data_IF_914420421977
#
_entry.id   IF_914420421977
#
_cell.length_a   1.000
_cell.length_b   1.000
_cell.length_c   1.000
_cell.angle_alpha   90.00
_cell.angle_beta   90.00
_cell.angle_gamma   90.00
#
_symmetry.space_group_name_H-M   'P 1'
#
loop_
_entity.id
_entity.type
_entity.pdbx_description
1 polymer ?
#
# COMPACT_ATOMS: atom_id res chain seq x y z
N UNK A 1 -25.39 -2.88 -12.21
CA UNK A 1 -25.61 -1.43 -13.67
C UNK A 1 -24.78 -0.78 -13.80
N UNK A 2 -23.21 -0.72 -14.13
CA UNK A 2 -22.49 -0.17 -14.76
C UNK A 2 -22.63 0.18 -15.94
N UNK A 3 -23.21 0.87 -16.72
CA UNK A 3 -23.34 1.42 -18.10
C UNK A 3 -23.48 2.85 -18.10
N UNK A 4 -23.28 3.65 -17.37
CA UNK A 4 -23.14 5.33 -17.23
C UNK A 4 -21.46 5.67 -17.74
N UNK A 5 -20.39 5.22 -17.69
CA UNK A 5 -18.76 5.50 -18.13
C UNK A 5 -18.59 5.28 -19.44
N UNK A 6 -18.66 4.56 -20.01
CA UNK A 6 -19.04 4.30 -21.56
C UNK A 6 -19.15 5.61 -22.36
N UNK A 7 -20.29 5.75 -22.71
CA UNK A 7 -20.71 6.37 -23.65
C UNK A 7 -20.24 8.22 -23.56
N UNK A 8 -20.05 8.75 -22.08
CA UNK A 8 -19.81 9.81 -21.44
C UNK A 8 -17.90 10.12 -22.21
N UNK A 9 -17.15 9.02 -21.58
CA UNK A 9 -15.88 9.44 -22.14
C UNK A 9 -15.51 9.74 -23.67
N UNK A 10 -16.62 9.13 -24.27
CA UNK A 10 -15.56 9.77 -25.68
C UNK A 10 -16.18 10.65 -26.05
N UNK A 11 -16.89 11.83 -25.35
CA UNK A 11 -17.49 12.88 -26.18
C UNK A 11 -16.43 13.94 -25.45
N UNK A 12 -15.40 13.56 -24.64
CA UNK A 12 -14.51 14.73 -24.12
C UNK A 12 -12.76 14.39 -24.84
N UNK A 13 -13.00 12.93 -26.15
CA UNK A 13 -11.94 12.91 -26.67
C UNK A 13 -11.63 13.37 -28.16
N UNK A 14 -11.77 14.32 -28.43
CA UNK A 14 -11.43 15.79 -29.56
C UNK A 14 -10.55 16.53 -29.46
N UNK A 15 -9.49 16.63 -30.26
CA UNK A 15 -8.35 17.11 -30.59
C UNK A 15 -7.33 17.40 -29.69
N UNK A 16 -8.04 17.99 -28.27
CA UNK A 16 -7.01 18.56 -27.65
C UNK A 16 -7.05 17.48 -26.20
N UNK A 17 -6.69 16.29 -26.14
CA UNK A 17 -7.71 15.55 -25.33
C UNK A 17 -7.28 15.22 -23.12
N UNK A 18 -7.86 16.20 -22.53
CA UNK A 18 -7.62 15.92 -21.17
C UNK A 18 -7.62 14.75 -20.72
N UNK A 19 -6.49 14.06 -20.33
CA UNK A 19 -6.47 12.74 -19.99
C UNK A 19 -6.73 12.78 -18.41
N UNK A 20 -8.25 11.69 -18.12
CA UNK A 20 -8.49 11.90 -16.81
C UNK A 20 -7.88 10.74 -16.49
N UNK A 21 -6.92 10.70 -15.28
CA UNK A 21 -5.60 10.22 -13.81
C UNK A 21 -6.66 10.23 -12.76
N UNK A 22 -6.52 9.25 -11.86
CA UNK A 22 -6.68 9.29 -10.49
C UNK A 22 -5.22 8.77 -9.61
N UNK A 23 -4.07 9.00 -10.31
CA UNK A 23 -2.95 8.03 -9.50
C UNK A 23 -1.95 9.04 -10.45
N UNK A 24 -1.16 9.10 -9.59
CA UNK A 24 0.13 9.90 -9.93
C UNK A 24 1.20 9.20 -9.29
N UNK A 25 2.61 8.30 -9.66
CA UNK A 25 4.02 8.19 -9.18
C UNK A 25 4.81 8.81 -9.39
N UNK A 26 5.86 9.34 -8.99
CA UNK A 26 7.11 9.61 -10.01
C UNK A 26 8.51 8.97 -9.35
N UNK A 27 8.97 8.46 -10.02
CA UNK A 27 10.31 7.99 -9.91
C UNK A 27 11.82 8.16 -10.89
N UNK A 28 12.53 8.05 -9.78
CA UNK A 28 13.68 8.95 -10.46
C UNK A 28 14.39 7.72 -11.31
N UNK A 29 14.69 8.92 -12.72
CA UNK A 29 15.59 7.94 -14.08
C UNK A 29 17.18 8.41 -13.48
N UNK A 30 17.24 9.04 -13.01
CA UNK A 30 18.91 9.52 -12.82
C UNK A 30 19.08 9.26 -11.06
N UNK A 31 20.38 9.16 -11.00
CA UNK A 31 21.42 9.53 -9.41
C UNK A 31 20.55 10.72 -8.91
N UNK A 32 19.59 11.88 -9.15
CA UNK A 32 19.25 12.92 -8.77
C UNK A 32 17.99 12.09 -7.57
N UNK A 33 18.55 12.37 -6.44
CA UNK A 33 17.76 12.00 -5.23
C UNK A 33 16.42 12.75 -5.42
N UNK A 34 15.15 11.96 -5.50
CA UNK A 34 13.96 12.01 -4.99
C UNK A 34 13.18 13.12 -4.34
N UNK A 35 14.01 13.61 -3.16
CA UNK A 35 13.82 14.85 -2.08
C UNK A 35 13.75 16.04 -2.96
N UNK A 36 15.64 16.01 -3.71
CA UNK A 36 15.88 17.07 -3.95
C UNK A 36 14.13 17.97 -5.13
N UNK A 37 13.53 16.91 -6.21
CA UNK A 37 12.71 17.28 -7.06
C UNK A 37 11.27 17.50 -6.22
N UNK A 38 11.01 16.66 -4.86
CA UNK A 38 10.02 17.02 -4.19
C UNK A 38 10.07 18.34 -3.76
N UNK A 39 11.18 18.63 -3.37
CA UNK A 39 11.23 20.44 -2.66
C UNK A 39 11.54 21.63 -4.11
N UNK A 40 11.35 20.41 -5.15
CA UNK A 40 11.75 21.45 -6.21
C UNK A 40 10.53 22.15 -6.42
N UNK A 41 9.25 21.19 -6.50
CA UNK A 41 7.70 21.14 -6.73
C UNK A 41 7.01 22.34 -5.61
N UNK A 42 7.61 22.34 -4.72
CA UNK A 42 6.83 23.38 -3.81
C UNK A 42 7.35 24.51 -3.93
N UNK A 43 9.05 24.88 -4.00
CA UNK A 43 9.56 26.15 -4.22
C UNK A 43 9.38 27.14 -5.91
N UNK A 44 8.87 26.13 -6.88
CA UNK A 44 8.78 27.02 -7.96
C UNK A 44 7.37 26.61 -8.72
N UNK A 45 6.43 26.90 -7.75
CA UNK A 45 5.07 27.07 -7.76
C UNK A 45 4.58 28.28 -9.12
N UNK A 46 3.80 27.63 -10.01
CA UNK A 46 3.26 29.40 -10.81
C UNK A 46 2.43 30.16 -9.68
N UNK A 47 2.39 31.70 -10.12
CA UNK A 47 1.74 32.18 -9.56
C UNK A 47 0.59 31.95 -9.08
N UNK A 48 -0.48 31.04 -9.41
CA UNK A 48 -2.14 30.64 -9.90
C UNK A 48 -1.94 29.57 -8.35
N UNK A 49 -0.47 28.67 -8.36
CA UNK A 49 -0.59 27.74 -7.29
C UNK A 49 -0.35 28.41 -6.09
N UNK A 50 -0.81 27.63 -4.80
CA UNK A 50 -0.18 27.78 -3.35
C UNK A 50 0.17 26.82 -2.81
N UNK A 51 1.46 26.79 -1.78
CA UNK A 51 1.72 25.57 -0.70
C UNK A 51 0.85 26.09 0.75
N UNK A 52 0.00 24.80 0.68
CA UNK A 52 -0.55 25.38 2.09
C UNK A 52 0.05 24.57 3.44
N UNK A 53 0.45 25.48 3.89
CA UNK A 53 1.13 25.02 5.95
C UNK A 53 0.14 24.66 6.48
N UNK A 54 -1.36 25.49 6.20
CA UNK A 54 -2.07 25.10 7.56
C UNK A 54 -3.04 23.47 7.44
N UNK A 55 -3.09 23.07 6.10
CA UNK A 55 -3.92 21.91 6.01
C UNK A 55 -2.93 20.39 6.67
N UNK A 56 -3.17 19.97 7.29
CA UNK A 56 -2.85 18.34 8.00
C UNK A 56 -3.29 17.84 6.80
N UNK A 57 -2.16 16.44 6.58
CA UNK A 57 -2.55 14.78 5.89
C UNK A 57 -2.68 14.41 7.05
N UNK A 58 -3.60 13.42 6.90
CA UNK A 58 -3.79 12.49 8.15
C UNK A 58 -3.41 10.92 6.70
N UNK A 59 -3.01 10.37 8.01
CA UNK A 59 -1.47 9.40 6.55
C UNK A 59 -2.74 7.52 6.69
N UNK A 60 -3.77 8.30 5.72
CA UNK A 60 -4.58 7.03 5.89
C UNK A 60 -5.05 6.78 4.49
N UNK A 61 -4.44 7.05 3.54
CA UNK A 61 -4.66 6.85 1.99
C UNK A 61 -3.39 6.45 1.70
N UNK A 62 -2.48 5.51 2.25
CA UNK A 62 -1.62 4.89 2.09
C UNK A 62 -0.99 4.14 3.01
N UNK A 63 -0.33 2.93 2.52
CA UNK A 63 0.76 2.05 3.14
C UNK A 63 1.72 2.40 3.39
N UNK A 64 2.18 3.29 2.44
CA UNK A 64 3.97 3.30 2.00
C UNK A 64 4.19 4.40 3.22
N UNK A 65 5.25 4.42 4.09
CA UNK A 65 6.21 4.70 4.91
C UNK A 65 6.81 6.55 3.99
N UNK A 66 5.97 7.64 4.25
CA UNK A 66 5.79 9.26 4.42
C UNK A 66 7.13 9.83 5.23
N UNK A 67 8.18 10.49 4.30
CA UNK A 67 9.10 10.99 4.65
C UNK A 67 8.67 12.41 4.84
N UNK A 68 7.81 13.48 3.86
CA UNK A 68 7.30 14.38 4.30
C UNK A 68 6.18 14.41 2.84
N UNK A 69 5.16 15.42 3.22
CA UNK A 69 4.05 15.54 2.37
C UNK A 69 4.01 17.24 2.28
N UNK A 70 3.63 17.44 0.98
CA UNK A 70 3.05 18.85 0.53
C UNK A 70 2.10 18.77 0.24
N UNK A 71 1.23 19.70 0.28
CA UNK A 71 -0.10 20.16 0.11
C UNK A 71 -0.05 21.48 -0.94
N UNK A 72 -0.92 21.17 -1.83
CA UNK A 72 -0.89 22.55 -2.83
C UNK A 72 -2.16 22.67 -3.22
N UNK A 73 -2.69 24.26 -2.54
CA UNK A 73 -3.74 24.40 -3.15
C UNK A 73 -3.62 24.98 -4.61
N UNK A 74 -4.69 24.32 -5.71
CA UNK A 74 -4.96 24.57 -7.19
C UNK A 74 -6.10 25.84 -7.51
N UNK A 75 -5.14 26.47 -8.62
CA UNK A 75 -6.05 27.69 -9.04
C UNK A 75 -7.26 27.54 -8.97
N UNK A 76 -8.12 28.24 -8.71
CA UNK A 76 -9.67 28.39 -8.98
C UNK A 76 -10.03 28.30 -10.76
N UNK A 77 -10.74 27.38 -10.71
CA UNK A 77 -11.26 26.77 -12.09
C UNK A 77 -12.88 27.16 -12.37
N UNK A 78 -13.82 27.70 -13.14
CA UNK A 78 -15.09 27.47 -13.43
C UNK A 78 -15.36 25.93 -14.34
N UNK A 79 -16.21 25.47 -14.00
CA UNK A 79 -17.14 24.44 -14.43
C UNK A 79 -18.38 25.28 -15.05
N UNK A 80 -18.49 24.85 -16.07
CA UNK A 80 -19.49 26.19 -17.13
C UNK A 80 -20.85 25.04 -17.09
N UNK A 81 -20.74 23.62 -17.01
CA UNK A 81 -21.68 22.65 -17.22
C UNK A 81 -22.69 22.94 -15.49
N UNK A 82 -21.49 23.23 -14.52
CA UNK A 82 -22.61 23.19 -12.77
C UNK A 82 -22.48 24.55 -12.84
N UNK A 83 -22.24 25.45 -13.62
CA UNK A 83 -22.00 26.64 -13.17
C UNK A 83 -21.32 26.99 -11.42
N UNK A 84 -20.50 26.32 -11.47
CA UNK A 84 -19.61 26.43 -10.07
C UNK A 84 -18.16 26.77 -10.62
N UNK A 85 -17.51 27.86 -9.76
CA UNK A 85 -16.04 27.62 -9.49
C UNK A 85 -15.28 27.08 -8.13
N UNK A 86 -14.47 26.06 -8.74
CA UNK A 86 -13.63 25.00 -8.15
C UNK A 86 -12.36 25.50 -7.84
N UNK A 87 -12.07 25.28 -6.54
CA UNK A 87 -11.01 24.82 -6.07
C UNK A 87 -10.37 23.43 -5.50
N UNK A 88 -9.42 23.51 -5.33
CA UNK A 88 -8.97 22.40 -4.38
C UNK A 88 -7.55 22.34 -3.64
N UNK A 89 -7.24 20.81 -3.53
CA UNK A 89 -5.66 20.81 -2.79
C UNK A 89 -5.33 19.23 -3.26
N UNK A 90 -4.18 19.57 -3.16
CA UNK A 90 -3.42 17.74 -3.60
C UNK A 90 -2.40 17.47 -2.86
N UNK A 91 -2.47 16.46 -2.16
CA UNK A 91 -1.43 16.02 -1.05
C UNK A 91 -0.24 14.67 -1.79
N UNK A 92 0.88 15.16 -2.09
CA UNK A 92 1.91 14.64 -2.73
C UNK A 92 2.70 14.64 -0.93
N UNK A 93 3.33 12.55 -1.40
CA UNK A 93 4.14 12.14 -0.10
C UNK A 93 5.34 12.17 -1.18
N UNK A 94 6.07 12.52 -0.25
CA UNK A 94 7.84 11.76 -0.28
C UNK A 94 7.91 10.40 0.20
N UNK A 95 8.55 9.81 -0.50
CA UNK A 95 8.50 8.08 0.17
C UNK A 95 10.65 7.91 0.30
N UNK A 96 10.98 7.12 0.41
CA UNK A 96 12.48 7.48 0.10
C UNK A 96 12.52 6.83 -1.68
N UNK A 97 11.78 6.24 -1.85
CA UNK A 97 11.83 6.40 -3.82
C UNK A 97 11.29 7.12 -4.42
N UNK A 98 10.43 7.80 -3.95
CA UNK A 98 9.17 7.94 -5.31
C UNK A 98 8.30 9.36 -4.49
N UNK A 99 7.99 9.71 -5.53
CA UNK A 99 6.96 10.71 -4.92
C UNK A 99 5.00 10.08 -5.16
N UNK A 100 4.46 10.18 -4.47
CA UNK A 100 2.99 9.65 -4.93
C UNK A 100 1.77 10.55 -4.31
N UNK A 101 1.00 10.82 -5.21
CA UNK A 101 -0.61 10.88 -5.17
C UNK A 101 -0.90 10.74 -3.77
N UNK A 102 -1.10 11.50 -2.89
CA UNK A 102 -1.67 10.40 -1.41
C UNK A 102 -3.85 11.32 -1.63
N UNK A 103 -3.55 12.21 -1.66
CA UNK A 103 -5.04 12.48 -1.80
C UNK A 103 -5.64 13.69 -3.25
N UNK A 104 -6.88 13.83 -3.22
CA UNK A 104 -7.15 15.13 -3.80
C UNK A 104 -8.93 15.61 -3.68
N UNK A 105 -8.61 16.81 -3.05
CA UNK A 105 -9.34 17.66 -1.91
C UNK A 105 -10.58 18.31 -2.80
N UNK A 106 -11.78 18.31 -3.23
CA UNK A 106 -12.40 19.73 -3.80
C UNK A 106 -12.57 20.73 -2.43
N UNK A 107 -13.15 21.73 -3.23
CA UNK A 107 -13.39 22.50 -2.17
C UNK A 107 -14.78 22.78 -2.39
N UNK A 108 -15.53 21.87 -3.10
CA UNK A 108 -16.79 21.71 -3.43
C UNK A 108 -17.71 20.44 -3.10
N UNK A 109 -18.72 19.70 -2.70
CA UNK A 109 -19.23 18.63 -2.63
C UNK A 109 -19.70 18.47 -3.39
N UNK A 110 -19.14 17.47 -4.73
CA UNK A 110 -19.69 16.64 -5.99
C UNK A 110 -20.27 15.76 -6.29
N UNK A 111 -21.05 15.45 -6.69
CA UNK A 111 -21.71 13.71 -7.54
C UNK A 111 -20.47 12.94 -7.66
N UNK A 112 -20.50 11.56 -7.00
CA UNK A 112 -18.79 10.70 -7.50
C UNK A 112 -19.00 10.86 -8.64
N UNK A 113 -19.98 10.85 -9.31
CA UNK A 113 -20.08 10.56 -10.81
C UNK A 113 -19.27 11.52 -11.45
N UNK A 114 -19.33 12.79 -11.30
CA UNK A 114 -18.52 14.04 -11.94
C UNK A 114 -17.38 14.30 -11.30
N UNK A 115 -17.06 13.58 -9.63
CA UNK A 115 -15.75 14.06 -9.10
C UNK A 115 -14.51 13.27 -10.31
N UNK A 116 -14.86 12.18 -11.10
CA UNK A 116 -13.64 11.65 -12.03
C UNK A 116 -13.22 12.44 -12.75
N UNK A 117 -13.95 13.72 -13.47
CA UNK A 117 -13.59 14.48 -14.71
C UNK A 117 -12.76 15.82 -14.01
N UNK A 118 -13.61 15.96 -12.85
CA UNK A 118 -12.82 17.14 -11.80
C UNK A 118 -11.49 17.08 -11.89
N UNK A 119 -11.34 15.64 -10.90
CA UNK A 119 -10.10 15.07 -10.49
C UNK A 119 -8.95 15.07 -11.64
N UNK A 120 -9.46 14.54 -12.48
CA UNK A 120 -8.77 14.21 -13.92
C UNK A 120 -8.02 15.88 -14.79
N UNK A 121 -9.06 16.42 -14.78
CA UNK A 121 -8.71 18.05 -14.77
C UNK A 121 -7.76 18.56 -13.94
N UNK A 122 -7.84 18.43 -12.90
CA UNK A 122 -6.92 18.93 -11.59
C UNK A 122 -5.67 18.62 -11.85
N UNK A 123 -5.55 17.01 -12.28
CA UNK A 123 -4.47 16.61 -12.31
C UNK A 123 -3.68 16.65 -13.49
N UNK A 124 -4.25 16.44 -14.80
CA UNK A 124 -3.62 17.49 -15.74
C UNK A 124 -3.57 18.58 -15.86
N UNK A 125 -3.97 19.29 -15.02
CA UNK A 125 -3.41 20.63 -14.92
C UNK A 125 -2.24 20.83 -13.62
N UNK A 126 -1.91 20.08 -13.17
CA UNK A 126 -1.07 20.03 -11.99
C UNK A 126 0.04 19.32 -12.97
N UNK A 127 -0.05 18.62 -13.94
CA UNK A 127 1.31 18.12 -14.82
C UNK A 127 1.84 19.02 -15.46
N UNK A 128 0.53 20.13 -16.35
CA UNK A 128 1.02 20.98 -17.30
C UNK A 128 1.79 22.25 -16.41
N UNK A 129 1.04 22.55 -15.49
CA UNK A 129 1.52 23.38 -14.95
C UNK A 129 2.67 23.39 -14.03
N UNK A 130 2.63 22.55 -12.83
CA UNK A 130 3.63 22.52 -11.92
C UNK A 130 4.77 21.12 -12.58
N UNK A 131 4.46 20.47 -13.09
CA UNK A 131 5.47 19.30 -13.09
C UNK A 131 5.92 19.29 -14.60
N UNK A 132 5.72 19.69 -15.77
CA UNK A 132 6.66 19.99 -16.60
C UNK A 132 7.42 20.97 -17.06
N UNK A 133 6.85 22.33 -16.50
CA UNK A 133 7.85 23.37 -16.42
C UNK A 133 9.39 23.31 -15.29
N UNK A 134 8.76 22.55 -14.41
CA UNK A 134 10.25 22.11 -13.91
C UNK A 134 11.48 21.66 -14.17
N UNK A 135 12.47 22.49 -13.50
CA UNK A 135 14.42 21.81 -14.38
C UNK A 135 13.90 20.83 -14.22
N UNK A 136 13.72 19.75 -13.29
CA UNK A 136 13.93 18.66 -13.23
C UNK A 136 13.33 17.49 -13.62
N UNK A 137 12.25 17.57 -15.00
CA UNK A 137 10.80 17.03 -15.25
C UNK A 137 11.41 15.53 -16.05
N UNK A 138 12.54 16.01 -16.43
CA UNK A 138 12.89 15.01 -17.60
C UNK A 138 14.33 14.02 -16.62
N UNK A 139 14.37 14.46 -15.16
CA UNK A 139 15.26 13.62 -14.61
C UNK A 139 14.01 12.04 -14.05
N UNK A 140 13.16 11.98 -14.21
CA UNK A 140 11.92 11.80 -13.60
C UNK A 140 11.30 11.03 -14.24
N UNK A 141 10.38 9.83 -13.72
CA UNK A 141 9.55 8.74 -14.63
C UNK A 141 8.41 9.78 -13.73
N UNK A 142 6.89 10.02 -14.68
CA UNK A 142 5.86 10.22 -14.59
C UNK A 142 4.88 9.29 -15.12
N UNK A 143 4.66 8.24 -13.79
CA UNK A 143 3.49 7.09 -14.10
C UNK A 143 1.86 8.38 -13.81
N UNK A 144 1.31 8.22 -14.84
CA UNK A 144 0.01 8.58 -14.55
C UNK A 144 -1.34 7.71 -14.81
N UNK A 145 -1.78 7.66 -14.12
CA UNK A 145 -3.09 5.98 -14.50
C UNK A 145 -4.20 6.22 -13.80
N UNK A 146 -5.03 5.92 -14.77
CA UNK A 146 -6.46 6.34 -14.83
C UNK A 146 -7.60 4.96 -14.27
N UNK A 147 -7.64 5.10 -12.42
CA UNK A 147 -8.17 4.21 -11.39
C UNK A 147 -9.69 4.54 -11.56
N UNK A 148 -10.27 6.06 -11.42
CA UNK A 148 -11.88 6.13 -11.33
C UNK A 148 -12.24 5.32 -10.92
N UNK A 149 -13.61 4.80 -11.28
CA UNK A 149 -14.75 3.85 -11.13
C UNK A 149 -13.91 2.47 -11.64
N UNK A 150 -13.42 1.83 -11.94
CA UNK A 150 -12.65 0.94 -12.05
C UNK A 150 -11.66 0.58 -10.81
N UNK A 151 -11.34 1.13 -10.43
CA UNK A 151 -10.58 1.60 -9.16
C UNK A 151 -10.89 0.79 -7.49
N UNK A 152 -10.84 -0.31 -6.93
CA UNK A 152 -11.42 -0.49 -5.83
C UNK A 152 -11.14 0.47 -4.69
N UNK A 153 -9.97 1.27 -4.75
CA UNK A 153 -9.77 2.75 -3.57
C UNK A 153 -10.79 3.31 -3.85
N UNK A 154 -11.06 4.05 -4.95
CA UNK A 154 -12.49 4.35 -4.96
C UNK A 154 -13.51 4.46 -4.18
N UNK A 155 -14.11 2.96 -3.52
CA UNK A 155 -15.38 2.47 -2.90
C UNK A 155 -14.93 2.29 -1.63
N UNK A 156 -13.74 2.25 -1.48
CA UNK A 156 -13.08 2.24 0.12
C UNK A 156 -13.78 3.31 1.09
N UNK A 157 -14.29 2.58 2.16
CA UNK A 157 -14.08 3.78 3.54
C UNK A 157 -12.53 3.02 3.98
N UNK A 158 -12.03 2.06 3.80
CA UNK A 158 -10.94 1.94 4.54
C UNK A 158 -9.94 0.90 4.14
N UNK A 159 -8.82 1.47 4.62
CA UNK A 159 -7.61 0.49 3.19
C UNK A 159 -7.98 -1.07 3.85
N UNK A 160 -8.10 -1.15 5.00
CA UNK A 160 -8.13 -2.42 5.80
C UNK A 160 -9.21 -3.38 5.06
N UNK A 161 -10.20 -2.80 4.25
CA UNK A 161 -11.30 -3.73 4.04
C UNK A 161 -10.88 -4.60 3.00
N UNK A 162 -11.35 -6.17 2.76
CA UNK A 162 -11.30 -7.06 1.96
C UNK A 162 -11.90 -6.23 0.44
N UNK A 163 -11.22 -6.70 -0.49
CA UNK A 163 -11.63 -6.51 -1.51
C UNK A 163 -13.22 -7.16 -2.22
N UNK A 164 -14.63 -6.14 -2.71
CA UNK A 164 -15.66 -6.85 -2.64
C UNK A 164 -15.07 -8.01 -4.13
N UNK A 165 -15.68 -9.49 -4.28
CA UNK A 165 -16.06 -10.47 -5.15
C UNK A 165 -16.96 -9.75 -6.30
N UNK A 166 -16.40 -9.28 -7.27
CA UNK A 166 -17.74 -8.94 -8.32
C UNK A 166 -18.16 -10.02 -9.65
N UNK A 167 -19.46 -9.97 -9.73
CA UNK A 167 -19.71 -11.56 -10.62
C UNK A 167 -20.39 -10.33 -11.23
N UNK A 168 -20.45 -11.05 -12.72
CA UNK A 168 -21.35 -10.69 -13.47
C UNK A 168 -22.29 -12.17 -14.14
N UNK A 169 -23.90 -11.98 -13.99
CA UNK A 169 -24.42 -12.72 -14.29
C UNK A 169 -25.39 -12.45 -15.77
N UNK A 170 -24.78 -13.74 -16.58
CA UNK A 170 -25.40 -13.23 -17.87
C UNK A 170 -27.36 -13.45 -17.97
N UNK A 171 -27.68 -14.13 -17.22
CA UNK A 171 -29.26 -14.62 -17.15
C UNK A 171 -29.68 -12.89 -16.67
N UNK A 172 -29.29 -12.34 -15.65
CA UNK A 172 -29.52 -11.30 -14.74
C UNK A 172 -29.33 -10.03 -15.64
N UNK A 173 -28.37 -10.06 -17.02
CA UNK A 173 -27.55 -8.91 -17.26
C UNK A 173 -26.99 -7.65 -16.44
N UNK A 174 -27.14 -7.92 -14.69
CA UNK A 174 -26.28 -7.43 -13.61
C UNK A 174 -25.19 -7.75 -13.40
N UNK A 175 -23.89 -6.97 -12.85
CA UNK A 175 -23.19 -6.81 -11.84
C UNK A 175 -23.57 -7.34 -10.28
N UNK A 176 -23.09 -8.25 -9.26
CA UNK A 176 -23.15 -7.75 -8.18
C UNK A 176 -22.19 -7.83 -7.56
N UNK A 177 -21.90 -7.14 -6.17
CA UNK A 177 -21.08 -6.84 -5.49
C UNK A 177 -21.07 -7.70 -4.23
N UNK A 178 -20.67 -8.53 -4.09
CA UNK A 178 -20.32 -9.74 -2.67
C UNK A 178 -19.41 -9.18 -1.96
N UNK A 179 -19.61 -8.81 -0.40
CA UNK A 179 -18.85 -8.50 0.86
C UNK A 179 -18.91 -9.91 1.56
N UNK A 180 -17.87 -10.29 2.47
CA UNK A 180 -17.75 -11.49 3.22
C UNK A 180 -18.21 -10.72 4.57
N UNK A 181 -19.27 -11.60 5.09
CA UNK A 181 -19.43 -10.76 6.42
C UNK A 181 -19.40 -12.19 7.52
N UNK A 182 -18.91 -11.90 8.42
CA UNK A 182 -18.91 -12.85 9.49
C UNK A 182 -19.14 -12.57 10.71
N UNK A 183 -20.21 -13.71 11.57
CA UNK A 183 -20.84 -13.58 12.75
C UNK A 183 -20.08 -13.90 13.91
N UNK A 184 -19.65 -12.81 15.13
CA UNK A 184 -19.08 -13.40 16.63
C UNK A 184 -20.06 -12.75 17.58
N UNK A 185 -19.95 -13.76 18.71
CA UNK A 185 -20.55 -14.06 20.17
C UNK A 185 -19.40 -13.27 21.45
N UNK A 186 -20.06 -11.79 21.57
CA UNK A 186 -19.13 -11.53 23.09
C UNK A 186 -20.36 -11.30 23.82
N UNK A 187 -20.46 -11.95 25.08
CA UNK A 187 -21.45 -12.47 25.78
C UNK A 187 -22.53 -12.62 25.52
N UNK A 188 -23.30 -11.32 25.40
CA UNK A 188 -24.86 -11.67 25.19
C UNK A 188 -25.02 -10.97 23.85
N UNK A 189 -24.18 -10.54 23.10
CA UNK A 189 -24.55 -9.38 21.78
C UNK A 189 -23.68 -10.42 20.69
N UNK A 190 -24.46 -10.70 19.51
CA UNK A 190 -23.90 -10.90 18.36
C UNK A 190 -23.19 -9.59 17.50
N UNK A 191 -22.27 -9.99 17.20
CA UNK A 191 -21.44 -8.86 16.05
C UNK A 191 -20.93 -9.57 14.89
N UNK A 192 -21.98 -8.86 13.86
CA UNK A 192 -21.77 -9.18 12.27
C UNK A 192 -20.82 -8.00 11.85
N UNK A 193 -19.69 -8.36 11.12
CA UNK A 193 -18.99 -7.41 10.62
C UNK A 193 -18.34 -8.07 9.20
N UNK A 194 -17.92 -7.38 8.44
CA UNK A 194 -17.11 -7.86 7.13
C UNK A 194 -15.42 -7.82 7.88
N UNK A 195 -14.91 -8.97 7.69
CA UNK A 195 -13.36 -9.01 8.68
C UNK A 195 -12.34 -7.78 7.19
N UNK A 196 -11.67 -7.77 8.09
CA UNK A 196 -10.69 -6.84 7.41
C UNK A 196 -9.79 -7.85 6.30
N UNK A 197 -8.63 -7.22 5.19
CA UNK A 197 -8.18 -7.36 4.69
C UNK A 197 -6.49 -7.90 6.18
N UNK A 198 -5.87 -9.11 6.11
CA UNK A 198 -5.23 -8.95 7.12
C UNK A 198 -3.83 -8.77 6.96
N UNK A 199 -3.32 -8.55 5.42
CA UNK A 199 -1.95 -8.03 4.89
C UNK A 199 -2.45 -7.06 5.01
N UNK A 200 -3.14 -5.86 4.39
CA UNK A 200 -3.43 -4.78 5.33
C UNK A 200 -3.67 -3.80 6.66
N UNK A 201 -3.89 -4.90 7.48
CA UNK A 201 -4.61 -4.80 8.87
C UNK A 201 -2.36 -5.07 9.48
N UNK A 202 -2.06 -6.16 9.03
CA UNK A 202 -0.97 -5.92 9.78
C UNK A 202 0.46 -4.91 8.55
N UNK A 203 -0.15 -4.36 7.43
CA UNK A 203 0.78 -3.04 7.20
C UNK A 203 -0.02 -2.50 8.08
N UNK A 204 -0.91 -1.94 8.35
CA UNK A 204 -1.81 -0.79 9.12
C UNK A 204 -0.37 -0.93 10.82
N UNK A 205 -0.50 -1.59 11.17
CA UNK A 205 -0.36 -1.91 12.46
C UNK A 205 1.37 -1.24 12.49
N UNK A 206 1.75 -2.34 11.24
CA UNK A 206 3.53 -2.02 11.02
C UNK A 206 3.62 -0.38 11.08
N UNK A 207 2.41 0.09 9.81
CA UNK A 207 3.23 1.65 9.68
C UNK A 207 2.70 2.74 11.07
N UNK A 208 1.73 2.55 11.73
CA UNK A 208 1.24 2.97 12.79
C UNK A 208 2.63 2.57 13.78
N UNK A 209 3.50 1.88 14.47
CA UNK A 209 4.46 1.71 14.80
C UNK A 209 5.56 2.37 14.64
N UNK A 210 5.95 2.16 13.28
CA UNK A 210 7.15 2.70 12.75
C UNK A 210 6.95 4.30 12.62
N UNK A 211 6.28 4.95 12.88
CA UNK A 211 5.90 6.33 12.53
C UNK A 211 5.96 6.45 14.69
N UNK A 212 5.17 5.96 15.28
CA UNK A 212 5.99 6.47 16.77
C UNK A 212 7.20 6.19 17.03
N UNK A 213 7.82 5.22 16.43
CA UNK A 213 9.14 4.29 16.61
C UNK A 213 9.96 5.99 15.72
N UNK A 214 9.68 6.55 14.72
CA UNK A 214 10.85 7.46 14.27
C UNK A 214 10.77 8.50 15.20
N UNK A 215 9.01 9.08 16.01
CA UNK A 215 9.18 10.11 17.06
C UNK A 215 9.89 10.04 18.02
N UNK A 216 9.88 8.81 18.91
CA UNK A 216 10.73 8.58 19.71
C UNK A 216 11.90 8.42 19.64
N UNK A 217 12.78 7.84 18.27
CA UNK A 217 14.19 8.04 17.92
C UNK A 217 14.40 9.76 17.91
N UNK A 218 14.05 10.43 17.31
CA UNK A 218 14.50 11.81 17.32
C UNK A 218 14.29 12.39 18.39
N UNK A 219 13.18 11.72 19.30
CA UNK A 219 12.88 12.40 21.03
C UNK A 219 14.80 11.89 21.49
N UNK A 220 14.48 10.56 21.67
CA UNK A 220 16.23 10.61 22.20
C UNK A 220 17.48 10.89 21.70
N UNK A 221 17.51 11.45 20.28
CA UNK A 221 18.63 11.73 19.62
C UNK A 221 18.72 13.30 19.76
N UNK A 222 17.87 13.95 20.21
CA UNK A 222 17.57 15.78 20.27
C UNK A 222 18.33 15.73 21.74
N UNK A 223 18.42 14.96 22.34
CA UNK A 223 19.12 15.63 23.59
C UNK A 223 20.50 14.79 23.70
N UNK A 224 21.03 14.63 22.68
CA UNK A 224 22.72 13.99 22.42
C UNK A 224 23.65 14.80 21.81
N UNK A 225 24.70 14.63 21.93
CA UNK A 225 26.12 14.76 21.12
C UNK A 225 26.32 13.89 20.24
N UNK A 226 28.03 13.43 19.92
CA UNK A 226 28.01 12.46 19.20
C UNK A 226 27.72 11.22 20.04
N UNK A 227 27.85 11.11 21.47
CA UNK A 227 27.68 10.00 22.11
C UNK A 227 26.79 10.17 23.04
N UNK A 228 25.43 9.33 22.57
CA UNK A 228 24.27 9.69 23.93
C UNK A 228 24.37 8.38 24.61
N UNK A 229 24.51 8.81 26.39
CA UNK A 229 24.27 7.72 27.12
C UNK A 229 22.63 7.97 27.64
N UNK A 230 22.07 6.71 27.67
CA UNK A 230 21.19 6.61 28.06
C UNK A 230 20.88 6.47 29.79
N UNK A 231 20.41 7.79 30.92
CA UNK A 231 19.91 7.45 32.15
C UNK A 231 18.91 6.97 32.21
N UNK A 232 18.31 7.17 33.67
CA UNK A 232 17.50 6.13 34.47
C UNK A 232 16.13 7.09 33.73
N UNK A 233 16.25 8.48 33.26
CA UNK A 233 15.15 9.04 32.70
C UNK A 233 14.63 8.88 30.94
N UNK A 234 15.63 8.21 30.32
CA UNK A 234 15.61 8.13 29.00
C UNK A 234 15.10 6.74 28.99
N UNK A 235 15.80 5.81 30.00
CA UNK A 235 15.44 4.66 29.73
C UNK A 235 13.66 4.24 29.39
N UNK A 236 12.67 4.55 30.08
CA UNK A 236 11.26 4.09 29.77
C UNK A 236 11.27 4.93 27.76
N UNK A 237 11.88 5.64 27.77
CA UNK A 237 11.35 6.44 26.23
C UNK A 237 12.14 5.44 24.63
N UNK A 238 13.41 4.91 25.93
CA UNK A 238 13.86 3.97 24.73
C UNK A 238 13.50 2.38 24.68
N UNK A 239 13.03 1.57 25.73
CA UNK A 239 12.18 0.69 25.80
C UNK A 239 10.90 0.48 24.85
N UNK A 240 10.24 1.94 24.87
CA UNK A 240 9.11 2.39 24.15
C UNK A 240 9.46 2.41 23.11
N UNK A 241 10.50 3.04 22.18
CA UNK A 241 11.05 2.71 20.75
C UNK A 241 11.44 1.08 20.54
N UNK A 242 12.26 0.77 21.45
CA UNK A 242 12.38 -0.99 20.91
C UNK A 242 11.35 -1.58 20.80
N UNK A 243 9.61 -1.73 21.98
CA UNK A 243 8.30 -2.04 21.52
C UNK A 243 8.03 -2.13 20.50
N UNK A 244 8.17 -0.13 19.50
CA UNK A 244 7.66 -0.40 18.49
C UNK A 244 8.24 -0.91 16.91
N UNK A 245 9.60 -0.57 17.58
CA UNK A 245 10.22 -1.58 16.21
C UNK A 245 9.98 -2.99 16.34
N UNK A 246 9.78 -3.70 17.41
CA UNK A 246 9.55 -4.81 17.58
C UNK A 246 8.19 -5.36 16.50
N UNK A 247 7.03 -4.61 17.31
CA UNK A 247 5.71 -4.79 16.58
C UNK A 247 6.18 -4.42 14.69
N UNK A 248 6.73 -3.35 14.59
CA UNK A 248 7.13 -3.13 13.44
C UNK A 248 7.30 -4.07 12.38
N UNK A 249 8.29 -4.93 12.77
CA UNK A 249 9.31 -6.32 12.55
C UNK A 249 8.49 -7.39 12.25
N UNK A 250 7.56 -7.75 13.58
CA UNK A 250 6.78 -8.70 13.47
C UNK A 250 5.42 -8.35 12.30
N UNK A 251 4.50 -7.29 12.48
CA UNK A 251 3.47 -7.24 11.34
C UNK A 251 3.87 -7.04 10.02
N UNK A 252 5.52 -6.19 9.77
CA UNK A 252 5.98 -6.69 8.59
C UNK A 252 6.17 -7.74 7.41
N UNK A 253 6.88 -8.49 8.70
CA UNK A 253 6.25 -10.09 8.33
C UNK A 253 6.04 -10.53 8.25
N UNK A 254 4.67 -10.42 8.98
CA UNK A 254 3.62 -11.03 8.93
C UNK A 254 2.49 -10.59 7.17
N UNK A 255 2.69 -9.39 7.18
CA UNK A 255 2.15 -9.24 5.68
C UNK A 255 2.30 -9.63 5.07
N UNK A 256 4.11 -9.86 4.84
CA UNK A 256 4.83 -10.49 3.61
C UNK A 256 4.29 -12.18 3.71
N UNK A 257 4.12 -12.80 4.58
CA UNK A 257 3.42 -14.17 4.97
C UNK A 257 2.20 -14.34 4.67
N UNK A 258 1.24 -13.53 4.89
CA UNK A 258 0.12 -13.84 4.74
C UNK A 258 -0.26 -13.12 3.03
N UNK A 259 0.64 -12.41 2.41
CA UNK A 259 0.36 -11.99 1.36
C UNK A 259 1.18 -13.03 0.20
N UNK A 260 2.27 -13.89 0.63
CA UNK A 260 2.78 -14.74 0.22
C UNK A 260 2.06 -16.06 0.31
N UNK A 261 0.80 -16.42 1.20
CA UNK A 261 -0.10 -17.76 1.38
C UNK A 261 -1.17 -17.69 0.73
N UNK A 262 -1.63 -16.21 0.07
CA UNK A 262 -2.94 -15.34 0.12
C UNK A 262 -2.28 -15.89 -1.70
N UNK A 263 -1.36 -15.48 -2.32
CA UNK A 263 -1.17 -15.81 -3.82
C UNK A 263 -1.69 -17.35 -4.32
N UNK A 264 -0.82 -18.28 -3.16
CA UNK A 264 -0.82 -19.74 -3.75
C UNK A 264 -2.24 -20.33 -3.83
N UNK A 265 -2.81 -20.27 -5.42
CA UNK A 265 -3.68 -21.40 -5.49
C UNK A 265 -4.09 -22.85 -4.96
N UNK A 266 -5.25 -23.14 -5.11
CA UNK A 266 -5.34 -24.50 -3.51
C UNK A 266 -4.94 -25.72 -4.56
N UNK A 267 -4.79 -25.52 -5.87
CA UNK A 267 -4.56 -26.34 -6.83
C UNK A 267 -3.11 -26.83 -7.33
N UNK A 268 -2.00 -25.30 -7.04
CA UNK A 268 -0.66 -25.44 -6.93
C UNK A 268 -0.17 -26.37 -6.35
N UNK A 269 1.28 -27.02 -7.05
CA UNK A 269 2.01 -27.99 -6.73
C UNK A 269 3.57 -27.80 -7.29
N UNK A 270 4.26 -27.86 -6.12
CA UNK A 270 5.39 -27.79 -6.52
C UNK A 270 6.65 -28.46 -6.35
N UNK A 271 7.41 -29.31 -7.42
CA UNK A 271 8.33 -30.02 -6.93
C UNK A 271 9.64 -29.75 -6.84
N UNK A 272 10.44 -30.80 -5.28
CA UNK A 272 11.45 -30.14 -4.92
C UNK A 272 12.12 -31.48 -4.61
N UNK A 273 13.38 -31.26 -4.50
CA UNK A 273 14.68 -32.56 -4.39
C UNK A 273 15.10 -32.30 -2.33
N UNK A 274 14.54 -32.90 -2.21
CA UNK A 274 15.58 -33.05 -0.74
C UNK A 274 16.43 -33.22 -0.96
N UNK A 275 17.23 -33.44 0.89
CA UNK A 275 18.40 -33.46 1.10
C UNK A 275 18.88 -34.82 0.85
N UNK A 276 17.88 -35.53 0.33
CA UNK A 276 18.33 -36.88 0.32
C UNK A 276 18.11 -37.31 -1.08
N UNK A 277 18.20 -36.50 -1.89
CA UNK A 277 17.76 -36.64 -3.73
C UNK A 277 16.36 -37.08 -4.07
N UNK A 278 15.41 -37.38 -3.00
CA UNK A 278 14.44 -37.88 -3.50
C UNK A 278 13.27 -36.64 -3.80
N UNK A 279 12.51 -36.68 -4.79
CA UNK A 279 11.87 -35.94 -5.37
C UNK A 279 10.16 -35.64 -4.67
N UNK A 280 10.16 -34.80 -4.53
CA UNK A 280 8.83 -34.27 -2.88
C UNK A 280 7.95 -33.44 -4.02
N UNK A 281 6.66 -33.82 -4.09
CA UNK A 281 5.15 -32.95 -4.32
C UNK A 281 4.67 -32.15 -3.69
N UNK A 282 5.05 -30.90 -3.46
CA UNK A 282 4.75 -29.95 -2.28
C UNK A 282 3.02 -29.29 -2.96
N UNK A 283 2.14 -29.52 -2.13
CA UNK A 283 0.46 -28.84 -2.46
C UNK A 283 1.04 -27.62 -1.30
N UNK A 284 -0.12 -26.24 -1.76
CA UNK A 284 -0.53 -25.43 -0.82
C UNK A 284 -0.29 -25.57 0.93
N UNK A 285 -0.96 -26.44 0.85
CA UNK A 285 -1.04 -26.75 2.57
C UNK A 285 1.08 -26.93 3.06
N UNK A 286 1.46 -27.52 2.38
CA UNK A 286 2.79 -28.09 2.33
C UNK A 286 3.68 -27.11 2.41
N UNK A 287 3.72 -26.47 1.64
CA UNK A 287 4.40 -24.98 0.29
C UNK A 287 4.01 -23.98 1.92
N UNK A 288 2.89 -23.91 2.59
CA UNK A 288 2.20 -22.93 3.39
C UNK A 288 2.77 -23.06 4.88
N UNK A 289 3.17 -24.52 5.31
CA UNK A 289 3.59 -24.80 6.84
C UNK A 289 5.29 -24.88 6.74
N UNK A 290 5.41 -25.56 5.33
CA UNK A 290 7.42 -25.97 5.75
C UNK A 290 7.95 -25.40 4.60
N UNK A 291 7.49 -24.39 3.94
CA UNK A 291 8.68 -23.48 3.13
C UNK A 291 8.89 -22.16 3.90
N UNK A 292 9.92 -21.50 3.94
CA UNK A 292 10.34 -20.28 4.28
C UNK A 292 9.71 -19.07 4.03
N UNK A 293 9.24 -17.81 4.13
CA UNK A 293 8.69 -17.00 3.54
C UNK A 293 9.78 -16.40 2.42
N UNK A 294 10.89 -16.72 2.82
CA UNK A 294 11.82 -16.11 1.26
C UNK A 294 11.85 -16.82 0.53
N UNK A 295 11.65 -18.21 0.60
CA UNK A 295 11.70 -19.18 -0.63
C UNK A 295 10.41 -18.90 -1.48
N UNK A 296 9.49 -18.74 -0.66
CA UNK A 296 7.55 -18.83 -1.27
C UNK A 296 7.88 -17.41 -1.79
N UNK A 297 8.59 -16.20 -1.20
CA UNK A 297 8.36 -15.09 -2.09
C UNK A 297 9.65 -14.83 -3.40
N UNK A 298 10.53 -15.66 -3.07
CA UNK A 298 11.82 -15.89 -3.82
C UNK A 298 11.62 -17.01 -4.84
N UNK A 299 10.75 -17.49 -5.19
CA UNK A 299 10.78 -19.13 -5.87
C UNK A 299 9.42 -19.19 -6.32
N UNK A 300 8.14 -19.33 -5.39
CA UNK A 300 6.99 -19.42 -5.70
C UNK A 300 5.96 -18.76 -6.57
N UNK A 301 6.45 -17.75 -5.73
CA UNK A 301 5.12 -16.45 -6.15
C UNK A 301 5.82 -16.00 -7.67
N UNK A 302 7.23 -15.84 -8.23
CA UNK A 302 7.46 -15.36 -9.20
C UNK A 302 6.72 -16.46 -10.42
N UNK A 303 6.98 -17.93 -10.33
CA UNK A 303 5.81 -18.83 -11.30
C UNK A 303 4.39 -18.61 -11.09
N UNK A 304 3.82 -18.27 -10.30
CA UNK A 304 2.37 -17.81 -10.03
C UNK A 304 1.84 -16.36 -10.54
N UNK A 305 2.36 -15.38 -10.18
CA UNK A 305 2.29 -14.23 -10.63
C UNK A 305 2.67 -14.17 -12.23
N UNK A 306 3.99 -14.76 -12.82
CA UNK A 306 4.76 -14.64 -14.02
C UNK A 306 5.28 -13.08 -14.05
N UNK A 307 6.16 -13.07 -12.67
CA UNK A 307 6.62 -11.78 -12.65
C UNK A 307 8.52 -11.96 -12.79
N UNK A 308 8.98 -10.94 -13.17
CA UNK A 308 10.58 -11.15 -12.99
C UNK A 308 11.31 -11.64 -11.64
N UNK A 309 12.65 -11.58 -12.13
CA UNK A 309 13.46 -12.29 -10.05
C UNK A 309 12.93 -10.87 -9.40
N UNK A 310 13.09 -11.40 -8.31
CA UNK A 310 12.18 -10.69 -7.12
C UNK A 310 13.76 -10.27 -6.45
N UNK A 311 14.89 -11.67 -6.78
CA UNK A 311 16.41 -11.60 -5.80
C UNK A 311 17.00 -10.49 -6.85
N UNK A 312 16.74 -10.31 -7.51
CA UNK A 312 17.79 -8.81 -8.33
C UNK A 312 17.69 -7.72 -7.66
N UNK A 313 16.18 -7.78 -7.67
CA UNK A 313 15.72 -6.08 -6.71
C UNK A 313 16.55 -5.63 -5.32
N UNK A 314 16.85 -4.44 -5.12
CA UNK A 314 17.54 -3.90 -4.55
C UNK A 314 17.32 -3.84 -2.94
N UNK A 315 15.66 -4.32 -2.53
CA UNK A 315 15.56 -4.41 -1.40
C UNK A 315 15.57 -5.64 -0.80
N UNK A 316 15.95 -6.89 -1.96
CA UNK A 316 15.98 -8.01 -1.44
C UNK A 316 16.39 -8.53 0.11
N UNK A 317 17.76 -8.36 0.05
CA UNK A 317 18.76 -7.88 1.16
C UNK A 317 18.23 -7.07 2.59
N UNK A 318 17.39 -6.48 2.59
CA UNK A 318 16.47 -5.78 3.19
C UNK A 318 15.13 -6.62 4.04
N UNK A 319 14.59 -7.53 2.44
CA UNK A 319 13.67 -8.27 2.76
C UNK A 319 14.16 -9.89 3.62
N UNK A 320 15.47 -10.24 3.52
CA UNK A 320 16.42 -11.41 3.77
C UNK A 320 16.90 -10.58 5.40
N UNK A 321 16.89 -9.69 5.96
CA UNK A 321 17.76 -9.03 6.69
C UNK A 321 16.27 -8.75 7.94
N UNK A 322 14.67 -8.42 7.15
CA UNK A 322 13.52 -8.69 7.85
C UNK A 322 13.77 -10.03 8.12
N UNK A 323 13.72 -11.16 7.56
CA UNK A 323 13.18 -12.52 8.40
C UNK A 323 14.18 -12.78 8.98
N UNK A 324 15.44 -12.44 9.48
CA UNK A 324 16.70 -12.69 10.42
C UNK A 324 16.38 -12.30 11.65
N UNK A 325 15.73 -10.90 11.36
CA UNK A 325 15.64 -9.93 12.69
C UNK A 325 14.38 -10.57 13.35
N UNK A 326 13.24 -10.99 12.61
CA UNK A 326 11.85 -11.33 13.20
C UNK A 326 12.51 -12.74 13.84
N UNK A 327 12.89 -13.31 13.08
CA UNK A 327 13.37 -15.27 13.44
C UNK A 327 13.93 -14.90 15.09
N UNK A 328 15.62 -14.02 15.09
CA UNK A 328 16.00 -13.27 16.12
C UNK A 328 14.81 -12.99 17.21
N UNK A 329 13.95 -11.98 16.98
CA UNK A 329 13.01 -11.79 18.31
C UNK A 329 12.30 -12.67 18.42
N UNK A 330 11.74 -13.87 17.61
CA UNK A 330 10.75 -14.22 18.08
C UNK A 330 10.89 -15.59 18.32
N UNK A 331 12.39 -16.29 18.09
CA UNK A 331 13.83 -17.08 18.52
C UNK A 331 14.94 -16.98 19.32
N UNK A 332 14.79 -15.72 20.77
CA UNK A 332 15.95 -14.86 21.23
C UNK A 332 16.62 -16.41 21.47
N UNK A 333 18.18 -16.23 21.12
CA UNK A 333 19.27 -17.52 21.45
C UNK A 333 20.33 -16.41 22.22
N UNK A 334 19.90 -17.89 23.42
CA UNK A 334 21.21 -17.63 24.71
C UNK A 334 22.32 -17.78 23.80
N UNK A 335 23.66 -16.65 24.05
CA UNK A 335 24.76 -16.97 24.39
C UNK A 335 25.94 -17.24 25.43
N UNK A 336 27.39 -17.28 25.82
CA UNK A 336 27.75 -17.37 27.14
C UNK A 336 27.26 -18.90 27.42
N UNK A 337 27.19 -20.06 26.42
CA UNK A 337 26.98 -21.09 27.48
C UNK A 337 25.73 -21.29 27.93
N UNK A 338 24.52 -20.69 27.38
CA UNK A 338 23.61 -20.58 27.67
C UNK A 338 23.07 -19.56 28.72
N UNK A 339 23.82 -19.08 29.59
CA UNK A 339 23.91 -17.61 30.64
C UNK A 339 23.49 -16.59 30.32
N UNK A 340 23.49 -16.44 29.07
CA UNK A 340 22.86 -14.89 28.76
C UNK A 340 21.91 -15.00 27.17
N UNK A 341 21.21 -13.83 27.31
CA UNK A 341 20.54 -13.61 26.05
C UNK A 341 21.49 -12.71 25.01
N UNK A 342 21.12 -12.80 23.81
CA UNK A 342 22.03 -12.06 22.76
C UNK A 342 22.11 -10.71 22.90
N UNK A 343 22.29 -9.68 23.47
CA UNK A 343 22.03 -8.37 22.80
C UNK A 343 22.46 -7.71 21.78
N UNK A 344 22.92 -8.40 20.75
CA UNK A 344 22.97 -8.01 19.18
C UNK A 344 21.46 -7.45 18.53
N UNK A 345 20.57 -7.98 19.06
CA UNK A 345 19.13 -7.73 18.74
C UNK A 345 18.89 -6.26 19.01
N UNK A 346 18.96 -6.21 19.92
CA UNK A 346 18.98 -4.38 20.49
C UNK A 346 20.07 -3.20 19.82
N UNK A 347 21.06 -3.99 19.23
CA UNK A 347 21.60 -3.16 18.87
C UNK A 347 21.53 -3.00 16.79
N UNK A 348 20.86 -3.87 16.85
CA UNK A 348 20.39 -4.09 15.25
C UNK A 348 19.12 -3.00 15.06
N UNK A 349 18.28 -3.09 15.83
CA UNK A 349 17.09 -2.21 16.32
C UNK A 349 17.11 -0.64 16.25
N UNK A 350 18.28 -0.23 16.42
CA UNK A 350 19.00 0.45 17.06
C UNK A 350 19.79 1.27 15.42
N UNK A 351 19.83 0.30 14.89
CA UNK A 351 20.78 0.09 13.68
C UNK A 351 20.29 1.56 12.35
N UNK A 352 20.75 2.38 12.02
CA UNK A 352 20.09 3.37 10.90
C UNK A 352 19.52 2.49 9.96
N UNK A 353 19.83 1.35 9.54
CA UNK A 353 18.57 0.99 8.31
C UNK A 353 17.99 -0.03 9.08
N UNK A 354 17.06 0.08 10.49
CA UNK A 354 16.27 -0.36 10.53
C UNK A 354 14.58 -0.29 9.87
N UNK A 355 14.37 1.20 9.66
CA UNK A 355 13.45 1.29 9.02
C UNK A 355 12.88 1.23 7.28
N UNK A 356 14.58 0.76 6.85
CA UNK A 356 14.64 0.60 5.58
C UNK A 356 14.50 -1.01 5.72
N UNK A 357 14.71 -2.00 6.55
CA UNK A 357 14.78 -3.31 6.68
C UNK A 357 12.85 -3.33 6.92
N UNK A 358 12.38 -2.96 7.83
CA UNK A 358 10.67 -2.98 8.29
C UNK A 358 10.03 -2.83 6.87
N UNK A 359 10.52 -1.56 6.23
CA UNK A 359 9.81 -0.88 5.29
C UNK A 359 9.96 -1.82 3.92
N UNK A 360 10.58 -3.38 3.87
CA UNK A 360 11.37 -3.71 2.60
C UNK A 360 9.77 -4.79 2.33
N UNK A 361 8.86 -5.10 3.51
CA UNK A 361 7.97 -5.65 3.16
C UNK A 361 6.71 -4.70 2.32
N UNK A 362 6.47 -3.26 1.77
CA UNK A 362 5.94 -3.10 1.15
C UNK A 362 6.68 -2.98 0.23
N UNK A 363 8.37 -3.12 -0.09
CA UNK A 363 8.46 -3.23 -1.47
C UNK A 363 7.94 -4.68 -2.02
N UNK A 364 8.57 -5.74 -1.01
CA UNK A 364 7.96 -7.02 -1.63
C UNK A 364 6.76 -6.82 -2.43
N UNK A 365 5.93 -6.56 -1.42
CA UNK A 365 4.54 -6.59 -1.81
C UNK A 365 3.99 -6.07 -2.87
N UNK A 366 4.94 -4.71 -2.82
CA UNK A 366 4.44 -3.57 -4.35
C UNK A 366 4.79 -4.10 -5.60
N UNK A 367 6.21 -5.08 -5.54
CA UNK A 367 6.84 -5.78 -6.55
C UNK A 367 5.75 -6.50 -7.79
N UNK A 368 4.74 -7.49 -6.47
CA UNK A 368 3.88 -8.34 -7.47
C UNK A 368 2.89 -7.73 -7.67
N UNK A 369 2.38 -6.25 -6.47
CA UNK A 369 0.95 -6.16 -6.90
C UNK A 369 1.02 -5.54 -8.44
N UNK A 370 2.34 -4.58 -8.40
CA UNK A 370 2.61 -4.32 -10.10
C UNK A 370 2.35 -4.73 -10.83
N UNK A 371 2.53 -6.13 -10.62
CA UNK A 371 1.87 -7.06 -12.03
C UNK A 371 0.66 -7.70 -11.65
N UNK A 372 0.03 -7.74 -10.91
CA UNK A 372 -0.94 -8.07 -10.94
C UNK A 372 -1.76 -7.41 -9.75
N UNK A 373 -2.70 -6.18 -9.76
CA UNK A 373 -3.39 -5.42 -9.11
C UNK A 373 -4.67 -5.30 -9.35
N UNK A 374 -5.23 -6.41 -9.53
CA UNK A 374 -6.93 -7.50 -9.63
C UNK A 374 -6.58 -8.54 -8.90
N UNK A 375 -5.74 -9.11 -8.01
CA UNK A 375 -5.58 -10.07 -7.26
C UNK A 375 -6.60 -9.50 -6.12
N UNK A 376 -8.09 -10.53 -5.77
CA UNK A 376 -8.49 -10.46 -5.24
C UNK A 376 -8.32 -9.94 -3.35
N UNK A 377 -7.28 -11.15 -2.94
CA UNK A 377 -6.76 -11.11 -1.56
C UNK A 377 -5.85 -10.01 -1.16
N UNK A 378 -5.33 -9.28 -2.62
CA UNK A 378 -4.27 -7.79 -2.35
C UNK A 378 -4.86 -7.03 -1.54
N UNK A 379 -3.84 -6.30 -0.80
CA UNK A 379 -4.30 -4.80 0.10
C UNK A 379 -4.66 -4.40 -0.97
N UNK A 380 -5.71 -3.07 0.10
CA UNK A 380 -5.76 -1.62 -0.79
C UNK A 380 -4.66 -0.62 -0.54
N UNK A 381 -5.09 0.35 -1.14
CA UNK A 381 -3.73 1.77 -0.85
C UNK A 381 -2.62 1.79 -0.84
N UNK A 382 -2.09 0.33 -2.04
CA UNK A 382 -0.49 0.51 -2.36
C UNK A 382 -0.60 0.72 -4.32
N UNK A 383 -1.28 2.10 -4.51
CA UNK A 383 -1.45 2.35 -5.96
C UNK A 383 -3.15 1.83 -6.58
N UNK A 384 -3.34 1.87 -7.87
CA UNK A 384 -4.27 1.82 -8.03
C UNK A 384 -4.73 0.18 -8.35
N UNK A 385 -5.99 -0.36 -7.41
CA UNK A 385 -6.47 -1.81 -7.14
C UNK A 385 -7.71 -2.04 -8.44
N UNK A 386 -7.50 -2.74 -9.45
CA UNK A 386 -8.51 -3.03 -10.59
C UNK A 386 -9.10 -3.94 -10.45
N UNK A 387 -10.65 -3.90 -10.87
CA UNK A 387 -11.13 -4.58 -10.56
C UNK A 387 -11.04 -6.28 -11.55
N UNK A 388 -11.61 -7.05 -10.70
CA UNK A 388 -11.85 -8.33 -11.40
C UNK A 388 -13.31 -9.24 -11.47
N UNK A 389 -13.73 -8.82 -12.52
CA UNK A 389 -15.05 -9.49 -12.64
C UNK A 389 -15.63 -10.95 -13.17
N UNK A 390 -15.84 -11.72 -12.76
CA UNK A 390 -16.20 -12.81 -13.11
C UNK A 390 -17.40 -13.05 -13.29
N UNK A 391 -17.37 -14.21 -14.75
CA UNK A 391 -18.42 -14.19 -15.44
C UNK A 391 -19.47 -15.21 -15.17
N UNK A 392 -20.30 -15.51 -14.44
CA UNK A 392 -21.46 -16.63 -14.30
C UNK A 392 -22.63 -16.47 -15.42
N UNK A 393 -23.49 -17.99 -15.31
CA UNK A 393 -24.15 -18.08 -15.89
C UNK A 393 -25.52 -16.95 -15.42
N UNK A 394 -26.21 -17.39 -13.97
CA UNK A 394 -26.88 -16.60 -13.33
C UNK A 394 -26.84 -16.62 -11.67
N UNK A 395 -27.02 -15.80 -10.92
CA UNK A 395 -27.03 -16.34 -9.36
C UNK A 395 -27.58 -17.32 -8.80
N UNK A 396 -29.05 -17.91 -9.12
CA UNK A 396 -29.02 -18.61 -8.77
C UNK A 396 -28.52 -20.05 -8.80
N UNK A 397 -28.08 -20.25 -10.35
CA UNK A 397 -27.26 -21.52 -10.18
C UNK A 397 -26.00 -21.75 -9.41
N UNK A 398 -25.82 -20.47 -8.58
CA UNK A 398 -24.13 -20.90 -8.03
C UNK A 398 -24.77 -20.30 -6.54
N UNK A 399 -25.87 -19.76 -6.31
CA UNK A 399 -25.82 -19.37 -4.99
C UNK A 399 -27.12 -19.20 -4.33
N UNK A 400 -27.26 -20.00 -3.07
CA UNK A 400 -28.57 -20.13 -3.00
C UNK A 400 -28.96 -18.67 -1.37
N UNK A 401 -29.94 -18.80 -1.14
CA UNK A 401 -30.73 -17.86 0.36
C UNK A 401 -30.71 -19.06 1.22
N UNK A 402 -30.11 -18.41 1.90
CA UNK A 402 -29.27 -18.56 3.49
C UNK A 402 -30.13 -17.53 4.16
N UNK A 403 -31.36 -18.54 5.48
CA UNK A 403 -31.80 -17.64 6.07
C UNK A 403 -30.65 -17.07 7.15
N UNK A 404 -31.40 -15.96 8.15
CA UNK A 404 -29.94 -15.43 8.82
C UNK A 404 -30.04 -16.32 10.24
N UNK A 405 -31.26 -17.73 10.67
CA UNK A 405 -30.97 -18.63 11.32
C UNK A 405 -30.10 -19.77 11.01
N UNK A 406 -29.40 -19.91 9.83
CA UNK A 406 -28.31 -20.96 9.72
C UNK A 406 -27.53 -19.89 9.51
N UNK A 407 -26.93 -19.10 9.95
CA UNK A 407 -25.69 -18.59 9.81
C UNK A 407 -25.37 -17.63 11.28
#
# INVERSE_FOLDING_TARGET
>A
MAVIASSFVKDLMTEDRIRIFTDVTITPKTTLGVKRYFSSIARNLPTKWRFCKEKSYDDNDSFRILIDVVCLETPAFVDKRMDKTLSGFIYLGLTDDSIILLKVDLSIDIPKEERLEIIGYVLHNFHEAVLKPNKHYHNFEHSFEFGGPSDENWFKSDLRDERSIKLFSKADQKTYFLVRSEKAKHLHKQISYSPPNNISLSLSLMKKSMSRAHAKLKQLLSAGGKVLNIDNDQKPLLFDYLEEIQTSVIFSYIAIEGFANAVIPENFQHDRINERGIKETWNKQNIERWMSTSEKVGVILPKIINSGDIKIQPFWSDFKGLEVLRNDIVHQKTIDRGTKLDPGIYAQMLGDKIFQTISSSIKVIDFFYKVDNAHPYFPLGLGIAKFQVHEIESMEKHFRHVNDDEL
#
